data_IF_630349367416
#
_entry.id   IF_630349367416
#
_cell.length_a   1.000
_cell.length_b   1.000
_cell.length_c   1.000
_cell.angle_alpha   90.00
_cell.angle_beta   90.00
_cell.angle_gamma   90.00
#
_symmetry.space_group_name_H-M   'P 1'
#
loop_
_entity.id
_entity.type
_entity.pdbx_description
1 polymer ?
#
# COMPACT_ATOMS: atom_id res chain seq x y z
N UNK A 1 5.36 24.92 5.12
CA UNK A 1 5.73 24.04 5.89
C UNK A 1 4.91 22.84 5.03
N UNK A 2 5.88 21.92 4.21
CA UNK A 2 5.30 20.94 3.21
C UNK A 2 5.16 19.59 3.82
N UNK A 3 4.17 18.53 4.14
CA UNK A 3 3.87 17.58 5.23
C UNK A 3 3.63 16.32 4.00
N UNK A 4 3.76 15.65 4.67
CA UNK A 4 4.21 14.32 3.23
C UNK A 4 3.13 12.81 4.02
N UNK A 5 2.59 12.14 3.40
CA UNK A 5 2.18 10.90 3.68
C UNK A 5 2.77 9.96 3.37
N UNK A 6 3.57 8.50 4.19
CA UNK A 6 3.87 7.04 3.45
C UNK A 6 2.62 6.74 3.65
N UNK A 7 2.62 5.69 2.86
CA UNK A 7 1.81 4.22 3.45
C UNK A 7 2.14 2.99 2.88
N UNK A 8 3.12 2.21 3.72
CA UNK A 8 3.60 0.83 3.64
C UNK A 8 2.43 0.06 2.72
N UNK A 9 3.09 -0.92 1.78
CA UNK A 9 2.36 -2.27 1.84
C UNK A 9 2.36 -2.80 2.78
N UNK A 10 1.41 -4.11 2.69
CA UNK A 10 0.92 -5.30 3.23
C UNK A 10 -0.15 -6.60 3.23
N UNK A 11 -0.76 -6.52 1.95
CA UNK A 11 -2.00 -6.71 1.80
C UNK A 11 -2.43 -6.79 2.71
N UNK A 12 -3.24 -8.18 3.57
CA UNK A 12 -4.54 -8.08 4.08
C UNK A 12 -3.85 -7.10 5.27
N UNK A 13 -2.87 -6.99 5.64
CA UNK A 13 -2.13 -6.01 6.82
C UNK A 13 -2.63 -4.54 6.81
N UNK A 14 -3.17 -4.06 6.17
CA UNK A 14 -3.04 -2.53 5.49
C UNK A 14 -4.43 -2.75 6.16
N UNK A 15 -5.31 -3.63 6.51
CA UNK A 15 -6.12 -2.84 7.80
C UNK A 15 -6.02 -1.67 8.57
N UNK A 16 -4.88 -2.37 9.08
CA UNK A 16 -4.00 -1.60 9.83
C UNK A 16 -4.34 0.54 9.90
N UNK A 17 -3.87 0.33 8.45
CA UNK A 17 -3.70 1.76 7.68
C UNK A 17 -4.83 2.38 7.42
N UNK A 18 -5.42 1.37 7.14
CA UNK A 18 -7.16 1.63 6.84
C UNK A 18 -7.41 2.23 8.38
N UNK A 19 -7.39 1.72 9.69
CA UNK A 19 -8.27 2.63 10.65
C UNK A 19 -7.43 3.93 10.77
N UNK A 20 -6.23 4.47 10.88
CA UNK A 20 -5.61 4.86 11.09
C UNK A 20 -5.66 6.56 9.64
N UNK A 21 -5.98 5.88 8.41
CA UNK A 21 -6.41 7.02 7.36
C UNK A 21 -8.20 7.27 8.02
N UNK A 22 -9.23 6.41 8.68
CA UNK A 22 -10.08 6.92 8.71
C UNK A 22 -10.08 7.73 9.70
N UNK A 23 -9.39 7.96 10.81
CA UNK A 23 -9.35 8.86 11.78
C UNK A 23 -8.45 9.84 11.35
N UNK A 24 -8.00 10.11 10.49
CA UNK A 24 -7.20 11.37 9.69
C UNK A 24 -8.66 12.23 9.01
N UNK A 25 -9.25 11.31 8.54
CA UNK A 25 -10.50 11.95 8.16
C UNK A 25 -11.51 12.75 8.94
N UNK A 26 -11.34 11.68 10.03
CA UNK A 26 -12.20 12.34 10.93
C UNK A 26 -12.09 13.29 11.88
N UNK A 27 -10.80 13.53 11.61
CA UNK A 27 -9.79 14.67 12.55
C UNK A 27 -9.05 15.81 11.74
N UNK A 28 -10.01 15.37 10.49
CA UNK A 28 -9.63 16.70 9.16
C UNK A 28 -7.96 16.83 9.12
N UNK A 29 -6.91 16.19 9.07
CA UNK A 29 -6.20 16.00 9.08
C UNK A 29 -5.36 15.71 7.61
N UNK A 30 -4.78 16.66 6.74
CA UNK A 30 -4.54 16.16 5.40
C UNK A 30 -3.03 16.63 5.15
N UNK A 31 -2.93 16.01 3.92
CA UNK A 31 -1.18 16.40 4.21
C UNK A 31 -1.17 16.93 2.10
N UNK A 32 -0.22 17.33 1.83
CA UNK A 32 0.42 18.23 1.02
C UNK A 32 1.24 17.24 -0.51
N UNK A 33 1.40 16.09 0.34
CA UNK A 33 1.83 14.89 -0.81
C UNK A 33 1.83 13.51 0.15
N UNK A 34 1.48 12.98 -0.81
CA UNK A 34 0.86 11.31 -0.10
C UNK A 34 0.78 10.31 -1.06
N UNK A 35 1.74 9.58 -0.53
CA UNK A 35 2.82 8.21 -1.72
C UNK A 35 2.16 6.43 -0.89
N UNK A 36 1.47 5.94 -1.59
CA UNK A 36 1.43 4.61 -1.04
C UNK A 36 2.24 3.29 -2.28
N UNK A 37 1.99 2.26 -1.25
CA UNK A 37 2.85 1.22 -1.85
C UNK A 37 1.84 -0.10 -1.70
N UNK A 38 1.73 -0.90 -2.83
CA UNK A 38 0.46 -1.75 -2.60
C UNK A 38 -0.80 -1.52 -2.39
N UNK A 39 -1.70 -2.76 -1.15
CA UNK A 39 -2.28 -1.97 -0.48
C UNK A 39 -2.18 -1.09 -0.15
N UNK A 40 -1.53 0.07 0.61
CA UNK A 40 -0.81 1.24 1.14
C UNK A 40 -1.48 1.94 0.28
N UNK A 41 -1.60 2.28 -1.06
CA UNK A 41 -1.34 3.02 -2.57
C UNK A 41 -3.06 3.36 -2.70
N UNK A 42 -3.61 1.97 -2.63
CA UNK A 42 -5.39 1.66 -2.56
C UNK A 42 -5.54 2.24 -1.73
N UNK A 43 -5.43 2.13 -0.37
CA UNK A 43 -6.06 2.73 1.06
C UNK A 43 -5.46 4.11 1.06
N UNK A 44 -4.56 4.97 0.15
CA UNK A 44 -3.87 6.50 0.14
C UNK A 44 -5.25 6.65 -0.85
N UNK A 45 -5.74 6.37 -1.86
CA UNK A 45 -6.87 6.56 -2.90
C UNK A 45 -7.91 6.38 -2.16
N UNK A 46 -8.76 6.10 -1.49
CA UNK A 46 -9.42 5.97 -0.54
C UNK A 46 -9.60 7.28 0.19
N UNK A 47 -8.62 7.21 0.67
CA UNK A 47 -8.17 8.78 1.88
C UNK A 47 -8.97 9.93 1.34
N UNK A 48 -7.40 9.96 -0.10
CA UNK A 48 -7.71 11.36 -0.93
C UNK A 48 -9.02 11.64 -1.37
N UNK A 49 -9.67 10.60 -1.56
CA UNK A 49 -11.48 10.62 -2.01
C UNK A 49 -12.21 10.90 -0.88
N UNK A 50 -11.82 11.04 0.11
CA UNK A 50 -12.74 11.48 1.42
C UNK A 50 -13.47 10.02 1.86
N UNK A 51 -13.53 8.87 1.48
CA UNK A 51 -13.92 7.98 1.68
C UNK A 51 -13.91 7.06 3.32
N UNK A 52 -14.82 7.51 4.15
CA UNK A 52 -14.53 6.89 5.36
C UNK A 52 -15.28 5.71 5.04
N UNK A 53 -14.41 4.55 5.63
CA UNK A 53 -14.76 3.16 6.18
C UNK A 53 -14.76 2.25 4.47
N UNK A 54 -14.33 3.40 3.66
CA UNK A 54 -14.11 2.37 2.11
C UNK A 54 -12.91 1.15 2.40
N UNK A 55 -12.01 1.39 2.85
CA UNK A 55 -10.91 0.75 3.10
C UNK A 55 -11.52 -0.76 3.97
N UNK A 56 -12.31 -0.53 4.93
CA UNK A 56 -12.51 -1.20 6.02
C UNK A 56 -13.40 -2.30 5.37
N UNK A 57 -14.50 -1.62 4.49
CA UNK A 57 -15.17 -3.00 3.49
C UNK A 57 -14.38 -3.39 2.69
N UNK A 58 -13.46 -3.33 2.03
CA UNK A 58 -12.94 -4.13 0.86
C UNK A 58 -11.69 -5.01 2.39
N UNK A 59 -11.57 -4.99 3.28
CA UNK A 59 -11.03 -5.99 4.35
C UNK A 59 -12.17 -6.85 5.30
N UNK A 60 -13.32 -6.57 5.23
CA UNK A 60 -14.26 -7.12 5.96
C UNK A 60 -15.01 -7.55 5.25
N UNK A 61 -16.16 -6.76 3.87
CA UNK A 61 -17.18 -7.57 3.63
C UNK A 61 -16.84 -7.64 2.23
N UNK A 62 -15.97 -7.16 1.55
CA UNK A 62 -16.06 -8.22 0.17
C UNK A 62 -14.55 -8.77 0.42
N UNK A 63 -13.81 -9.57 1.39
CA UNK A 63 -13.07 -10.79 1.41
C UNK A 63 -13.16 -11.44 1.22
N UNK A 64 -14.55 -12.35 1.56
CA UNK A 64 -15.21 -13.30 1.32
C UNK A 64 -15.62 -13.91 -0.11
N UNK A 65 -15.89 -12.81 -1.14
CA UNK A 65 -16.51 -12.81 -2.45
C UNK A 65 -15.69 -13.29 -3.29
N UNK A 66 -16.30 -14.05 -4.57
CA UNK A 66 -16.04 -14.91 -5.27
C UNK A 66 -15.18 -14.34 -6.08
N UNK A 67 -13.94 -14.08 -6.24
CA UNK A 67 -13.18 -13.19 -7.23
C UNK A 67 -11.80 -12.39 -6.41
N UNK A 68 -12.52 -11.88 -4.94
CA UNK A 68 -11.42 -11.03 -4.38
C UNK A 68 -10.00 -12.06 -4.05
N UNK A 69 -10.30 -13.26 -3.65
CA UNK A 69 -8.46 -13.64 -3.33
C UNK A 69 -8.81 -15.09 -2.78
N UNK A 70 -7.80 -16.05 -3.33
CA UNK A 70 -8.06 -17.30 -2.41
C UNK A 70 -7.33 -18.65 -3.50
N UNK A 71 -7.51 -19.70 -2.88
CA UNK A 71 -7.02 -20.91 -3.95
C UNK A 71 -8.23 -21.10 -5.34
N UNK A 72 -9.29 -20.90 -5.21
CA UNK A 72 -10.08 -21.01 -5.88
C UNK A 72 -9.68 -19.92 -6.83
N UNK A 73 -10.02 -18.96 -6.85
CA UNK A 73 -9.15 -17.44 -7.76
C UNK A 73 -7.92 -18.08 -8.47
N UNK A 74 -7.05 -18.72 -7.87
CA UNK A 74 -5.94 -18.85 -8.59
C UNK A 74 -5.74 -19.99 -9.22
N UNK A 75 -6.86 -20.77 -8.92
CA UNK A 75 -6.47 -22.12 -9.98
C UNK A 75 -8.03 -21.65 -11.32
N UNK A 76 -9.06 -20.97 -11.19
CA UNK A 76 -9.64 -20.24 -12.14
C UNK A 76 -9.24 -19.29 -13.25
N UNK A 77 -8.12 -18.16 -12.74
CA UNK A 77 -7.51 -17.34 -12.94
C UNK A 77 -6.25 -17.53 -13.42
N UNK A 78 -5.40 -18.02 -12.44
CA UNK A 78 -3.90 -17.92 -12.58
C UNK A 78 -3.53 -16.91 -11.33
N UNK A 79 -4.12 -16.35 -10.73
CA UNK A 79 -4.08 -15.31 -9.40
C UNK A 79 -4.63 -15.83 -8.57
N UNK A 80 -4.08 -15.29 -7.15
CA UNK A 80 -4.56 -15.39 -6.10
C UNK A 80 -5.34 -14.43 -5.78
N UNK A 81 -4.72 -13.15 -5.89
CA UNK A 81 -5.27 -11.59 -5.64
C UNK A 81 -6.29 -11.82 -7.18
N UNK A 82 -7.73 -11.47 -7.11
CA UNK A 82 -8.16 -10.83 -8.55
C UNK A 82 -8.38 -9.40 -8.94
N UNK A 83 -7.05 -8.69 -8.78
CA UNK A 83 -7.04 -7.60 -9.17
C UNK A 83 -8.45 -6.90 -9.90
N UNK A 84 -8.55 -7.46 -10.92
CA UNK A 84 -9.15 -6.86 -11.87
C UNK A 84 -10.42 -6.86 -11.02
N UNK A 85 -11.29 -8.00 -10.15
CA UNK A 85 -11.97 -8.16 -9.80
C UNK A 85 -12.13 -6.52 -8.39
N UNK A 86 -11.00 -6.63 -7.82
CA UNK A 86 -10.74 -5.38 -6.89
C UNK A 86 -11.39 -4.15 -7.35
N UNK A 87 -10.13 -4.09 -8.04
CA UNK A 87 -10.09 -2.29 -9.04
C UNK A 87 -10.45 -2.14 -10.11
N UNK A 88 -11.41 -2.93 -10.71
CA UNK A 88 -12.15 -2.87 -11.56
C UNK A 88 -13.62 -3.09 -11.44
N UNK A 89 -14.28 -4.27 -10.65
CA UNK A 89 -15.49 -4.65 -10.63
C UNK A 89 -16.72 -4.38 -9.59
N UNK A 90 -15.12 -3.85 -8.41
CA UNK A 90 -15.90 -3.28 -7.36
C UNK A 90 -15.68 -1.61 -7.49
N UNK A 91 -14.66 -1.36 -8.02
CA UNK A 91 -13.73 -0.21 -7.73
C UNK A 91 -14.47 0.85 -8.61
N UNK A 92 -15.21 0.34 -9.55
CA UNK A 92 -15.32 0.99 -11.24
C UNK A 92 -16.76 1.55 -10.63
N UNK A 93 -16.99 3.21 -11.24
CA UNK A 93 -18.53 3.82 -11.24
C UNK A 93 -19.49 3.59 -11.18
N UNK A 94 -19.52 1.85 -11.86
CA UNK A 94 -20.91 1.16 -11.50
C UNK A 94 -20.66 -0.25 -11.05
N UNK A 95 -19.50 -0.30 -10.28
CA UNK A 95 -18.78 -1.06 -9.47
C UNK A 95 -19.85 -1.28 -7.72
N UNK A 96 -20.35 -2.33 -6.76
CA UNK A 96 -20.97 -2.70 -5.77
C UNK A 96 -20.01 -1.22 -4.76
N UNK A 97 -18.83 -0.77 -4.72
CA UNK A 97 -17.94 0.20 -4.02
C UNK A 97 -16.71 1.12 -4.73
N UNK A 98 -17.89 1.69 -5.40
CA UNK A 98 -17.27 2.48 -6.35
C UNK A 98 -16.09 3.73 -5.67
N UNK A 99 -14.81 4.16 -6.11
CA UNK A 99 -13.86 5.01 -5.67
C UNK A 99 -14.47 6.31 -6.58
N UNK A 100 -14.32 7.60 -5.57
CA UNK A 100 -15.04 8.79 -5.96
C UNK A 100 -13.84 9.25 -6.54
N UNK A 101 -13.40 9.23 -7.89
CA UNK A 101 -12.01 9.13 -8.51
C UNK A 101 -12.70 10.86 -8.76
N UNK A 102 -13.25 11.70 -9.30
CA UNK A 102 -13.36 13.07 -9.27
C UNK A 102 -12.76 13.46 -7.76
N UNK A 103 -13.11 13.42 -6.95
CA UNK A 103 -12.85 13.79 -5.03
C UNK A 103 -10.66 13.82 -5.32
N UNK A 104 -10.56 12.59 -5.93
CA UNK A 104 -9.03 12.45 -5.64
C UNK A 104 -8.28 13.34 -6.64
N UNK A 105 -8.90 13.15 -7.63
CA UNK A 105 -8.54 14.68 -8.70
C UNK A 105 -8.51 16.10 -8.27
N UNK A 106 -9.59 16.18 -7.73
CA UNK A 106 -9.97 17.85 -6.46
C UNK A 106 -9.49 17.97 -5.54
N UNK A 107 -8.76 16.80 -5.06
CA UNK A 107 -7.69 16.94 -3.75
C UNK A 107 -6.80 17.80 -3.76
N UNK A 108 -6.07 18.96 -3.54
CA UNK A 108 -4.83 19.04 -3.49
C UNK A 108 -3.88 18.65 -3.29
N UNK A 109 -3.49 17.30 -2.80
CA UNK A 109 -2.42 16.48 -2.55
C UNK A 109 -1.80 16.17 -3.85
N UNK A 110 -0.60 16.48 -3.47
CA UNK A 110 0.30 15.67 -4.86
C UNK A 110 0.39 13.82 -4.30
N UNK A 111 -0.12 13.31 -5.22
CA UNK A 111 -0.48 11.48 -5.22
C UNK A 111 0.57 10.96 -5.58
N UNK A 112 1.37 10.05 -4.96
CA UNK A 112 2.19 9.29 -5.91
C UNK A 112 1.44 7.96 -5.49
N UNK A 113 2.08 6.63 -6.44
CA UNK A 113 1.92 5.24 -6.17
C UNK A 113 2.61 4.56 -6.64
N UNK A 114 3.93 3.22 -5.39
CA UNK A 114 4.99 2.70 -6.50
C UNK A 114 4.51 1.60 -6.79
N UNK A 115 5.20 1.39 -7.81
CA UNK A 115 5.29 -0.15 -8.83
C UNK A 115 6.45 -0.49 -8.89
N UNK A 116 6.97 -1.46 -9.46
CA UNK A 116 8.39 -1.96 -9.88
C UNK A 116 8.35 -2.35 -11.55
N UNK A 117 9.14 -1.35 -11.98
CA UNK A 117 9.21 -2.05 -13.61
C UNK A 117 10.07 -3.31 -13.83
N UNK A 118 9.09 -4.37 -14.30
CA UNK A 118 9.80 -5.64 -14.80
C UNK A 118 10.80 -5.82 -15.20
N UNK A 119 11.33 -4.89 -16.82
CA UNK A 119 12.55 -4.91 -16.88
C UNK A 119 13.56 -4.83 -16.75
N UNK A 120 13.45 -3.72 -15.79
CA UNK A 120 14.47 -3.06 -14.39
C UNK A 120 14.71 -3.50 -13.48
N UNK A 121 13.77 -3.75 -12.72
CA UNK A 121 13.23 -4.11 -11.25
C UNK A 121 13.40 -2.74 -10.53
N UNK A 122 13.58 -1.69 -10.92
CA UNK A 122 13.55 -0.13 -10.39
C UNK A 122 11.94 0.09 -9.97
N UNK A 123 11.93 1.18 -9.16
CA UNK A 123 10.95 2.19 -8.80
C UNK A 123 10.35 2.70 -10.04
N UNK A 124 8.72 2.83 -9.99
CA UNK A 124 8.63 3.94 -10.62
C UNK A 124 7.21 4.30 -10.71
N UNK A 125 7.54 5.67 -9.98
CA UNK A 125 6.00 6.36 -9.08
C UNK A 125 4.86 6.96 -10.16
N UNK A 126 3.83 6.33 -10.15
CA UNK A 126 2.97 6.75 -10.87
C UNK A 126 2.25 8.05 -10.41
N UNK A 127 1.38 8.63 -10.63
CA UNK A 127 0.82 9.94 -10.60
C UNK A 127 -0.69 10.18 -10.16
N UNK A 128 -1.28 10.79 -9.97
CA UNK A 128 -2.45 11.14 -10.51
C UNK A 128 -3.15 10.90 -11.86
N UNK A 129 -2.53 11.71 -13.00
CA UNK A 129 -2.34 11.78 -14.29
C UNK A 129 -2.09 10.13 -15.05
N UNK A 130 -1.27 9.53 -14.25
CA UNK A 130 -1.59 7.98 -15.03
C UNK A 130 -2.93 7.05 -14.93
N UNK A 131 -4.10 7.87 -13.82
CA UNK A 131 -5.29 7.12 -13.47
C UNK A 131 -5.97 8.34 -14.29
N UNK A 132 -7.55 6.96 -14.55
CA UNK A 132 -8.54 7.75 -15.06
C UNK A 132 -9.56 7.37 -14.72
N UNK A 133 -10.99 7.54 -14.88
CA UNK A 133 -12.20 7.06 -14.56
C UNK A 133 -12.23 6.05 -14.87
N UNK A 134 -12.41 4.84 -14.02
CA UNK A 134 -12.52 3.14 -14.32
C UNK A 134 -11.32 2.75 -14.54
N UNK A 135 -10.33 2.97 -15.00
CA UNK A 135 -9.04 2.82 -15.25
C UNK A 135 -8.25 3.36 -14.08
N UNK A 136 -7.81 2.31 -13.24
CA UNK A 136 -7.07 2.01 -12.05
C UNK A 136 -6.32 0.89 -12.14
N UNK A 137 -6.01 1.00 -13.21
CA UNK A 137 -4.20 0.10 -13.65
C UNK A 137 -2.97 0.54 -12.93
N UNK A 138 -2.41 1.49 -12.56
CA UNK A 138 -1.53 2.40 -11.82
C UNK A 138 -2.10 1.67 -10.20
N UNK A 139 -2.40 1.78 -9.66
CA UNK A 139 -2.98 0.88 -8.57
C UNK A 139 -3.11 -0.39 -8.65
N UNK A 140 -3.65 -1.36 -9.78
CA UNK A 140 -3.71 -2.53 -9.89
C UNK A 140 -1.70 -3.16 -10.16
N UNK A 141 -0.95 -2.05 -10.83
CA UNK A 141 0.40 -2.19 -10.65
C UNK A 141 1.27 -2.26 -9.71
N UNK A 142 0.83 -1.37 -8.59
CA UNK A 142 1.35 -0.85 -7.58
C UNK A 142 1.09 -2.33 -6.45
N UNK A 143 0.16 -2.86 -7.00
CA UNK A 143 -0.69 -4.67 -6.41
C UNK A 143 -0.31 -6.08 -6.62
N UNK A 144 0.22 -5.90 -7.94
CA UNK A 144 0.62 -7.00 -8.45
C UNK A 144 1.65 -7.46 -7.74
N UNK A 145 1.50 -8.27 -6.96
CA UNK A 145 2.50 -9.16 -5.96
C UNK A 145 3.04 -10.36 -7.02
N UNK A 146 4.21 -10.81 -7.78
CA UNK A 146 5.08 -11.77 -8.44
C UNK A 146 4.32 -12.84 -7.90
N UNK A 147 4.05 -14.13 -8.63
CA UNK A 147 3.58 -15.26 -8.43
C UNK A 147 2.61 -15.27 -7.55
N UNK A 148 1.88 -14.55 -7.13
CA UNK A 148 0.75 -14.45 -6.35
C UNK A 148 -0.33 -13.66 -7.28
N UNK A 149 -0.17 -12.34 -8.49
CA UNK A 149 -0.66 -11.96 -9.63
C UNK A 149 0.05 -12.32 -11.01
N UNK A 150 -0.67 -11.78 -11.69
CA UNK A 150 -0.23 -11.42 -13.44
C UNK A 150 0.20 -10.15 -13.22
N UNK A 151 1.46 -9.75 -13.93
CA UNK A 151 1.78 -8.27 -14.32
C UNK A 151 1.28 -7.72 -14.70
N UNK A 152 1.40 -6.13 -14.23
CA UNK A 152 0.11 -5.48 -14.97
C UNK A 152 0.79 -4.81 -16.24
N UNK A 153 0.07 -5.29 -17.40
CA UNK A 153 0.94 -3.93 -18.74
C UNK A 153 -0.34 -2.70 -18.77
N UNK A 154 0.69 -1.70 -18.47
CA UNK A 154 0.44 -0.03 -18.48
C UNK A 154 1.55 0.64 -19.18
N UNK A 155 1.03 1.54 -20.24
CA UNK A 155 1.79 2.53 -20.98
C UNK A 155 3.27 1.89 -21.71
N UNK A 156 2.26 0.66 -22.02
CA UNK A 156 3.25 -0.47 -23.20
C UNK A 156 4.54 -1.04 -22.17
N UNK A 157 4.35 -1.12 -20.66
CA UNK A 157 5.41 -0.96 -20.04
C UNK A 157 4.81 -2.82 -19.24
N UNK A 158 5.29 -3.27 -18.57
CA UNK A 158 5.10 -4.29 -17.30
C UNK A 158 5.67 -4.17 -16.09
N UNK A 159 4.61 -4.00 -15.36
CA UNK A 159 4.96 -3.59 -13.69
C UNK A 159 4.60 -5.09 -12.84
N UNK A 160 5.46 -5.00 -11.87
CA UNK A 160 5.10 -5.68 -10.35
C UNK A 160 4.70 -4.71 -9.42
N UNK A 161 4.24 -5.36 -8.00
CA UNK A 161 3.89 -4.53 -6.87
C UNK A 161 5.40 -3.50 -6.41
N UNK A 162 5.09 -2.79 -6.41
CA UNK A 162 5.93 -1.34 -5.24
C UNK A 162 6.91 -1.80 -3.98
N UNK A 163 6.68 -3.01 -3.42
CA UNK A 163 7.27 -3.09 -2.55
C UNK A 163 8.35 -3.90 -2.68
N UNK A 164 8.23 -4.47 -4.07
CA UNK A 164 9.89 -5.48 -4.57
C UNK A 164 10.87 -4.22 -4.95
N UNK A 165 10.91 -2.88 -4.81
CA UNK A 165 11.85 -1.79 -4.97
C UNK A 165 11.78 -0.82 -4.39
N UNK A 166 10.68 -0.20 -3.81
CA UNK A 166 10.19 1.01 -2.51
C UNK A 166 9.24 0.18 -1.44
N UNK A 167 10.18 -0.36 -0.79
CA UNK A 167 8.52 -0.62 -0.02
C UNK A 167 7.80 0.65 1.15
N UNK A 168 8.98 1.52 1.73
CA UNK A 168 8.44 2.40 1.99
C UNK A 168 9.15 3.69 1.58
N UNK A 169 8.46 4.49 0.85
CA UNK A 169 9.00 5.40 0.30
C UNK A 169 9.43 6.93 0.91
N UNK A 170 10.67 7.12 2.00
CA UNK A 170 10.38 7.90 2.86
C UNK A 170 11.34 9.01 1.98
N UNK A 171 12.37 8.31 1.65
CA UNK A 171 13.38 9.03 0.57
C UNK A 171 12.91 9.88 -0.59
N UNK A 172 11.69 9.35 -1.33
CA UNK A 172 10.97 10.27 -2.42
C UNK A 172 10.19 10.84 -1.78
N UNK A 173 9.48 10.86 -0.48
CA UNK A 173 9.00 12.22 0.36
C UNK A 173 9.50 13.43 0.23
N UNK A 174 10.84 12.82 0.66
CA UNK A 174 11.90 14.11 0.83
C UNK A 174 12.27 15.01 -0.44
N UNK A 175 12.72 14.42 -1.18
CA UNK A 175 13.03 14.38 -2.59
C UNK A 175 12.06 15.23 -3.19
N UNK A 176 10.87 14.78 -2.90
CA UNK A 176 9.46 15.71 -3.57
C UNK A 176 9.28 17.28 -2.70
N UNK A 177 10.13 17.39 -1.41
CA UNK A 177 10.54 18.75 -0.43
C UNK A 177 9.23 18.53 0.37
N UNK A 178 9.00 17.37 0.89
CA UNK A 178 8.41 17.43 2.16
C UNK A 178 9.62 17.85 3.47
N UNK A 179 9.13 18.50 4.32
CA UNK A 179 9.63 19.26 5.35
C UNK A 179 9.52 17.88 6.59
N UNK A 180 8.27 17.69 6.79
CA UNK A 180 7.83 16.57 7.38
C UNK A 180 6.90 15.46 6.69
N UNK A 181 7.19 14.33 7.15
CA UNK A 181 6.31 12.82 6.90
C UNK A 181 6.06 12.02 8.07
N UNK A 182 4.79 11.67 7.97
CA UNK A 182 4.27 10.96 8.39
C UNK A 182 4.27 9.53 7.79
N UNK A 183 4.48 8.67 8.45
CA UNK A 183 4.74 6.88 8.18
C UNK A 183 3.64 6.11 8.61
N UNK A 184 3.00 5.43 7.82
CA UNK A 184 2.16 4.47 8.60
C UNK A 184 3.26 3.09 7.74
N UNK A 185 3.19 1.90 8.87
CA UNK A 185 3.97 0.86 8.53
C UNK A 185 2.69 -0.51 8.77
N UNK A 186 2.66 -1.39 8.06
CA UNK A 186 1.73 -2.25 8.17
C UNK A 186 2.51 -3.66 9.12
N UNK A 187 3.77 -3.07 9.88
CA UNK A 187 4.37 -4.10 10.46
C UNK A 187 4.86 -3.62 11.61
N UNK A 188 4.74 -4.33 12.98
CA UNK A 188 5.55 -3.76 14.18
C UNK A 188 6.66 -3.26 14.13
N UNK A 189 7.59 -2.51 14.99
CA UNK A 189 8.79 -1.75 14.85
C UNK A 189 9.57 -2.90 14.86
N UNK A 190 9.50 -4.10 15.65
CA UNK A 190 10.01 -4.95 15.72
C UNK A 190 10.66 -5.77 14.43
N UNK A 191 9.62 -5.58 13.62
CA UNK A 191 10.00 -6.99 12.49
C UNK A 191 11.05 -6.61 11.53
N UNK A 192 11.50 -7.76 11.30
CA UNK A 192 12.93 -7.82 10.55
C UNK A 192 12.61 -8.31 9.47
N UNK A 193 12.57 -8.08 8.11
CA UNK A 193 12.38 -9.03 7.34
C UNK A 193 13.58 -10.08 6.43
N UNK A 194 13.25 -10.96 6.06
CA UNK A 194 14.07 -12.25 6.20
C UNK A 194 14.19 -12.06 4.79
N UNK A 195 15.01 -12.86 3.66
CA UNK A 195 14.97 -13.38 2.41
C UNK A 195 13.85 -14.04 1.90
N UNK A 196 13.45 -13.58 0.83
CA UNK A 196 12.05 -14.26 0.26
C UNK A 196 12.56 -16.09 0.46
N UNK A 197 11.41 -16.36 0.83
CA UNK A 197 11.25 -18.50 0.59
C UNK A 197 10.86 -18.73 -0.91
N UNK A 198 11.01 -20.31 -1.02
CA UNK A 198 10.44 -20.43 -1.91
C UNK A 198 11.25 -19.73 -3.26
N UNK A 199 12.37 -19.67 -3.07
CA UNK A 199 13.58 -19.74 -4.53
C UNK A 199 13.37 -20.04 -5.50
N UNK A 200 12.91 -21.44 -5.89
CA UNK A 200 13.05 -22.14 -7.13
C UNK A 200 11.67 -21.80 -7.63
N UNK A 201 10.43 -21.69 -6.92
CA UNK A 201 9.05 -21.38 -7.74
C UNK A 201 9.21 -20.23 -7.75
N UNK A 202 9.41 -18.78 -7.51
CA UNK A 202 9.59 -17.49 -7.97
C UNK A 202 10.60 -17.50 -9.03
N UNK A 203 11.84 -17.91 -9.06
CA UNK A 203 12.68 -17.76 -10.40
C UNK A 203 12.27 -18.66 -11.48
N UNK A 204 11.47 -19.82 -11.61
CA UNK A 204 10.80 -20.59 -12.69
C UNK A 204 9.83 -19.60 -13.37
N UNK A 205 9.05 -19.14 -12.08
CA UNK A 205 7.34 -18.26 -12.58
C UNK A 205 8.10 -16.88 -13.18
N UNK A 206 8.86 -16.63 -13.10
CA UNK A 206 9.47 -15.18 -13.20
C UNK A 206 10.57 -15.01 -14.31
N UNK A 207 10.67 -16.63 -14.61
CA UNK A 207 12.49 -16.22 -15.62
C UNK A 207 12.29 -15.46 -17.57
N UNK A 208 11.10 -14.99 -17.51
CA UNK A 208 10.92 -13.78 -18.59
C UNK A 208 11.61 -12.66 -17.44
N UNK A 209 11.72 -12.25 -16.67
CA UNK A 209 11.83 -11.24 -16.13
C UNK A 209 13.05 -11.22 -14.71
N UNK A 210 14.45 -11.53 -15.43
CA UNK A 210 15.63 -12.12 -14.49
C UNK A 210 15.54 -10.31 -13.90
N UNK A 211 15.49 -8.80 -13.59
CA UNK A 211 15.86 -7.44 -12.98
C UNK A 211 14.48 -7.66 -11.70
N UNK A 212 13.49 -8.89 -11.87
CA UNK A 212 12.66 -8.62 -11.01
C UNK A 212 13.23 -10.04 -9.96
N UNK A 213 13.49 -10.97 -10.38
CA UNK A 213 14.19 -12.19 -9.92
C UNK A 213 14.90 -11.12 -8.91
N UNK A 214 15.81 -10.79 -9.57
CA UNK A 214 17.28 -9.81 -8.22
C UNK A 214 16.52 -8.77 -7.72
N UNK A 215 15.39 -7.75 -7.90
CA UNK A 215 14.68 -7.37 -6.73
C UNK A 215 14.18 -8.09 -5.74
N UNK A 216 13.13 -9.17 -5.98
CA UNK A 216 12.54 -10.16 -5.08
C UNK A 216 14.32 -11.15 -4.17
N UNK A 217 15.14 -11.31 -4.62
CA UNK A 217 16.55 -11.55 -4.02
C UNK A 217 16.78 -10.72 -2.63
N UNK A 218 16.92 -9.83 -3.16
CA UNK A 218 17.19 -8.82 -2.58
C UNK A 218 16.16 -7.35 -1.86
N UNK A 219 14.98 -8.25 -2.09
CA UNK A 219 14.08 -7.26 -1.36
C UNK A 219 14.10 -7.30 0.50
N UNK A 220 14.64 -7.95 0.94
CA UNK A 220 14.78 -8.32 2.28
C UNK A 220 16.14 -7.06 2.71
N UNK A 221 17.12 -6.75 1.85
CA UNK A 221 18.04 -5.95 2.01
C UNK A 221 17.24 -4.10 2.13
N UNK A 222 16.96 -4.20 0.49
CA UNK A 222 15.77 -2.85 0.21
C UNK A 222 14.86 -2.73 1.19
N UNK A 223 14.22 -3.44 1.98
CA UNK A 223 12.86 -3.28 3.55
C UNK A 223 14.06 -2.60 4.39
N UNK A 224 14.75 -3.21 4.99
CA UNK A 224 15.96 -2.87 5.76
C UNK A 224 16.66 -1.68 5.32
N UNK A 225 17.05 -0.87 4.52
CA UNK A 225 17.28 0.40 3.87
C UNK A 225 16.34 1.18 4.50
N UNK A 226 15.01 1.06 4.05
CA UNK A 226 14.02 1.94 3.79
C UNK A 226 13.59 1.99 5.30
N UNK A 227 13.35 1.27 6.51
CA UNK A 227 13.29 1.17 7.63
C UNK A 227 14.44 2.21 8.74
N UNK A 228 15.79 1.34 8.03
CA UNK A 228 16.42 2.29 8.42
C UNK A 228 16.97 3.80 8.31
N UNK A 229 16.17 4.57 7.02
CA UNK A 229 16.16 5.86 6.68
C UNK A 229 14.86 6.51 7.25
N UNK A 230 13.77 5.69 7.62
CA UNK A 230 12.96 6.16 7.87
C UNK A 230 13.17 6.26 10.11
N UNK A 231 14.35 5.74 10.80
CA UNK A 231 14.68 5.66 12.04
C UNK A 231 15.40 6.52 11.84
N UNK A 232 16.21 7.37 10.48
CA UNK A 232 17.04 8.18 10.77
C UNK A 232 16.56 9.48 10.75
N UNK A 233 15.43 9.96 9.77
CA UNK A 233 14.27 10.78 10.31
C UNK A 233 13.25 10.77 10.76
N UNK A 234 12.77 9.93 11.73
CA UNK A 234 12.51 10.12 13.11
C UNK A 234 12.74 10.54 14.18
N UNK A 235 14.32 10.50 13.97
CA UNK A 235 15.33 10.44 15.50
C UNK A 235 15.77 12.03 14.79
N UNK A 236 15.84 12.63 13.80
CA UNK A 236 16.09 13.81 13.36
C UNK A 236 14.56 14.86 13.97
N UNK A 237 13.55 14.23 14.62
CA UNK A 237 12.48 14.55 13.87
C UNK A 237 11.49 15.23 13.19
N UNK A 238 12.23 14.57 11.96
CA UNK A 238 11.56 15.02 10.18
C UNK A 238 9.98 13.64 10.23
N UNK A 239 9.78 12.77 10.99
CA UNK A 239 9.04 11.97 10.49
C UNK A 239 8.58 11.23 11.98
N UNK A 240 7.40 11.32 11.88
CA UNK A 240 6.18 10.55 12.79
C UNK A 240 5.81 9.05 12.73
N UNK A 241 6.30 8.06 12.90
CA UNK A 241 5.88 6.76 12.39
C UNK A 241 4.48 6.04 13.68
N UNK A 242 3.58 5.83 12.60
CA UNK A 242 2.65 4.95 13.24
C UNK A 242 3.25 3.46 12.62
N UNK A 243 2.96 2.61 13.83
CA UNK A 243 3.41 0.85 13.48
C UNK A 243 2.39 0.25 14.59
N UNK A 244 2.01 -0.91 14.03
CA UNK A 244 1.11 -1.47 14.83
C UNK A 244 2.20 -1.82 16.32
N UNK A 245 1.49 -1.39 17.25
CA UNK A 245 1.35 -1.54 18.39
C UNK A 245 1.42 -2.82 19.44
N UNK A 246 0.99 -3.97 19.05
CA UNK A 246 1.09 -5.49 19.03
C UNK A 246 0.98 -6.34 17.53
N UNK A 247 1.66 -7.33 18.15
CA UNK A 247 1.73 -7.72 16.91
C UNK A 247 0.73 -9.19 16.81
N UNK A 248 -0.36 -9.09 15.64
CA UNK A 248 -1.16 -9.86 15.57
C UNK A 248 -0.80 -10.52 14.73
N UNK A 249 -1.01 -12.07 14.71
CA UNK A 249 -0.16 -13.45 14.28
C UNK A 249 -0.99 -13.62 13.12
N UNK A 250 -1.23 -12.72 12.16
CA UNK A 250 -1.44 -12.71 10.51
C UNK A 250 -0.69 -12.91 9.46
N UNK A 251 -1.25 -13.87 8.48
CA UNK A 251 -0.11 -14.00 7.37
C UNK A 251 -1.10 -12.69 6.75
N UNK A 252 -0.13 -12.70 5.70
CA UNK A 252 -0.60 -11.29 4.32
C UNK A 252 -1.65 -11.92 3.30
N UNK A 253 -1.98 -13.23 3.43
CA UNK A 253 -2.86 -13.63 3.05
C UNK A 253 -3.41 -14.21 3.36
N UNK A 254 -4.09 -14.01 4.42
CA UNK A 254 -5.31 -14.57 5.48
C UNK A 254 -6.63 -14.02 5.21
N UNK A 255 -7.61 -14.67 5.63
CA UNK A 255 -8.85 -14.59 5.01
C UNK A 255 -9.74 -14.57 6.15
N UNK A 256 -9.24 -13.47 7.08
CA UNK A 256 -10.35 -13.68 8.19
C UNK A 256 -10.89 -12.15 8.83
N UNK A 257 -12.01 -11.63 8.51
CA UNK A 257 -13.14 -11.02 8.69
C UNK A 257 -12.95 -10.03 10.56
N UNK A 258 -12.23 -11.09 11.05
CA UNK A 258 -12.80 -10.57 12.59
C UNK A 258 -10.86 -10.30 12.56
N UNK A 259 -10.06 -10.48 12.25
CA UNK A 259 -8.92 -10.21 12.54
C UNK A 259 -8.52 -9.14 11.66
N UNK A 260 -9.08 -8.96 10.48
CA UNK A 260 -8.85 -7.92 9.76
C UNK A 260 -9.75 -6.66 10.67
N UNK A 261 -10.87 -7.09 11.16
CA UNK A 261 -11.37 -6.28 11.79
C UNK A 261 -10.64 -5.47 13.23
N UNK A 262 -10.22 -6.38 13.59
CA UNK A 262 -9.09 -6.30 14.98
C UNK A 262 -7.81 -5.66 14.56
N UNK A 263 -7.09 -5.57 13.19
CA UNK A 263 -6.16 -4.52 12.91
C UNK A 263 -6.48 -3.42 12.74
N UNK A 264 -7.39 -2.98 11.62
CA UNK A 264 -8.29 -2.12 12.16
C UNK A 264 -8.78 -1.01 13.29
N UNK A 265 -9.68 -1.70 14.35
CA UNK A 265 -9.33 -1.32 15.55
C UNK A 265 -7.95 -0.86 16.17
N UNK A 266 -7.23 -1.62 16.13
CA UNK A 266 -6.00 -1.85 16.80
C UNK A 266 -4.70 -0.07 16.00
N UNK A 267 -5.18 0.20 15.03
CA UNK A 267 -5.18 1.21 14.32
C UNK A 267 -5.49 2.38 14.47
N UNK A 268 -6.79 2.20 14.58
CA UNK A 268 -7.59 3.49 15.45
C UNK A 268 -7.27 3.86 17.41
N UNK A 269 -7.27 2.60 17.63
CA UNK A 269 -6.77 2.98 19.21
C UNK A 269 -5.54 3.31 18.89
N UNK A 270 -4.13 2.90 18.32
CA UNK A 270 -3.01 3.65 18.01
C UNK A 270 -2.41 5.02 17.87
N UNK A 271 -3.28 5.62 16.79
CA UNK A 271 -4.11 6.69 16.06
C UNK A 271 -4.06 7.45 17.58
N UNK A 272 -5.87 7.77 18.31
CA UNK A 272 -5.67 7.91 19.67
C UNK A 272 -4.98 8.30 20.26
N UNK A 273 -3.85 6.86 20.28
CA UNK A 273 -2.90 6.99 21.85
C UNK A 273 -1.89 8.50 21.41
N UNK A 274 -1.55 8.11 19.49
CA UNK A 274 -0.89 9.43 19.28
C UNK A 274 -1.24 10.68 18.76
N UNK A 275 -2.44 11.32 19.36
CA UNK A 275 -3.03 12.24 17.93
C UNK A 275 -2.30 13.49 18.78
N UNK A 276 -2.25 13.61 20.26
CA UNK A 276 -1.14 14.56 20.63
C UNK A 276 0.09 15.31 20.06
N UNK A 277 0.51 14.32 19.87
CA UNK A 277 2.25 13.76 19.46
C UNK A 277 1.75 14.30 17.93
N UNK A 278 0.85 13.96 17.50
CA UNK A 278 0.74 14.07 15.59
C UNK A 278 0.39 15.95 15.73
N UNK A 279 -0.15 15.96 16.48
CA UNK A 279 -1.11 18.21 15.95
C UNK A 279 0.19 18.10 16.25
N UNK A 280 1.52 17.95 17.20
CA UNK A 280 2.50 18.50 17.60
C UNK A 280 3.52 18.65 16.55
N UNK A 281 3.36 17.39 16.18
CA UNK A 281 4.24 17.08 14.49
C UNK A 281 4.08 18.12 13.72
N UNK A 282 2.72 18.04 13.41
CA UNK A 282 2.20 18.85 12.51
C UNK A 282 1.82 20.30 12.27
N UNK A 283 2.15 21.04 13.39
CA UNK A 283 2.51 22.59 13.79
C UNK A 283 3.74 22.89 13.14
#
# INVERSE_FOLDING_TARGET
MKTGLVVEGGGMKCAYSAGILDRFLDEHITFDYCIGVSAGSANTASYLAGQRGRNLRFYVDHLNEPGYMGVKNLLRTGQFFGLQYIYQTLTNSDGADPIDYPAIVENPAEFELVATDAATGKPVYFTKDDMKQDDYRAIMASCALPVMCRPISFHNETYFDGGLSDSVPIERAFAKGCDRVVVILSKPRSFVKQPEGFRHIYRHALRKYPQTIKALDNRHLMYRQNIADVKKHETAGEALVFAPSKELKMSTYARDEKLEQKLYDLGISDFNAHLKELHTFLS
#
